data_IF_113259992405
#
_entry.id   IF_113259992405
#
_cell.length_a   1.000
_cell.length_b   1.000
_cell.length_c   1.000
_cell.angle_alpha   90.00
_cell.angle_beta   90.00
_cell.angle_gamma   90.00
#
_symmetry.space_group_name_H-M   'P 1'
#
loop_
_entity.id
_entity.type
_entity.pdbx_description
1 polymer ?
#
# COMPACT_ATOMS: atom_id res chain seq x y z
N UNK A 1 -8.17 5.95 38.81
CA UNK A 1 -7.10 6.96 38.37
C UNK A 1 -5.96 5.93 37.97
N UNK A 2 -5.92 5.85 36.64
CA UNK A 2 -4.82 4.69 36.12
C UNK A 2 -3.69 5.92 35.44
N UNK A 3 -2.46 5.98 36.18
CA UNK A 3 -1.38 6.73 35.97
C UNK A 3 -1.71 7.16 34.41
N UNK A 4 -0.61 8.21 33.88
CA UNK A 4 -1.00 8.87 32.83
C UNK A 4 0.80 8.09 32.26
N UNK A 5 1.36 7.62 33.00
CA UNK A 5 2.64 7.66 32.71
C UNK A 5 3.20 5.80 31.75
N UNK A 6 2.21 4.80 31.93
CA UNK A 6 2.83 3.18 31.97
C UNK A 6 1.84 2.88 30.50
N UNK A 7 1.67 4.22 29.79
CA UNK A 7 1.04 3.69 28.30
C UNK A 7 2.07 4.07 27.00
N UNK A 8 2.75 5.22 27.43
CA UNK A 8 3.70 5.82 26.52
C UNK A 8 4.82 4.93 26.31
N UNK A 9 4.51 3.80 25.58
CA UNK A 9 6.26 3.53 25.33
C UNK A 9 7.09 4.30 24.21
N UNK A 10 7.75 4.75 24.83
CA UNK A 10 8.52 5.77 24.34
C UNK A 10 9.68 4.74 23.71
N UNK A 11 9.85 4.07 22.58
CA UNK A 11 10.56 3.16 21.47
C UNK A 11 11.06 4.25 20.91
N UNK A 12 11.86 4.67 20.67
CA UNK A 12 12.96 5.27 19.65
C UNK A 12 13.92 4.56 18.55
N UNK A 13 13.34 4.81 17.39
CA UNK A 13 14.16 4.22 16.40
C UNK A 13 14.82 5.55 15.32
N UNK A 14 15.52 4.96 14.63
CA UNK A 14 16.43 5.86 13.54
C UNK A 14 16.57 5.40 12.56
N UNK A 15 16.21 6.03 11.38
CA UNK A 15 15.93 5.31 9.95
C UNK A 15 17.30 6.42 8.92
N UNK A 16 18.70 6.14 8.58
CA UNK A 16 18.73 7.09 7.44
C UNK A 16 18.65 6.91 6.09
N UNK A 17 18.28 7.88 5.53
CA UNK A 17 18.49 8.50 4.04
C UNK A 17 19.51 8.46 3.39
N UNK A 18 19.11 8.33 2.01
CA UNK A 18 20.63 7.78 1.47
C UNK A 18 20.76 9.75 0.82
N UNK A 19 19.75 10.71 0.93
CA UNK A 19 20.14 12.18 0.36
C UNK A 19 19.61 12.01 -0.76
N UNK A 20 19.37 11.34 -1.84
CA UNK A 20 19.31 10.85 -3.08
C UNK A 20 17.49 10.97 -2.91
N UNK A 21 16.75 10.94 -2.21
CA UNK A 21 15.16 11.22 -2.24
C UNK A 21 14.97 12.30 -2.58
N UNK A 22 13.62 12.42 -3.67
CA UNK A 22 13.44 13.72 -4.06
C UNK A 22 13.36 14.40 -2.82
N UNK A 23 12.69 14.09 -2.22
CA UNK A 23 12.64 15.39 -0.36
C UNK A 23 13.79 15.40 0.01
N UNK A 24 14.78 14.82 0.06
CA UNK A 24 15.98 14.93 0.68
C UNK A 24 16.25 15.86 1.69
N UNK A 25 16.19 17.24 1.11
CA UNK A 25 16.07 18.06 2.25
C UNK A 25 15.28 19.22 2.13
N UNK A 26 14.04 18.68 2.01
CA UNK A 26 13.36 19.53 2.17
C UNK A 26 12.75 19.42 3.90
N UNK A 27 12.69 20.20 4.60
CA UNK A 27 12.07 20.46 5.76
C UNK A 27 10.45 20.30 6.74
N UNK A 28 9.60 19.93 5.46
CA UNK A 28 8.18 19.43 5.83
C UNK A 28 8.00 18.33 5.14
N UNK A 29 7.97 17.37 5.82
CA UNK A 29 6.81 15.66 5.37
C UNK A 29 5.98 15.91 4.90
N UNK A 30 5.87 15.07 3.63
CA UNK A 30 4.67 14.81 2.32
C UNK A 30 4.11 13.47 3.08
N UNK A 31 2.62 13.05 3.26
CA UNK A 31 2.26 11.66 3.35
C UNK A 31 2.89 10.57 2.61
N UNK A 32 3.37 10.98 1.40
CA UNK A 32 4.03 9.65 0.45
C UNK A 32 5.79 9.40 1.46
N UNK A 33 5.97 10.45 1.91
CA UNK A 33 7.42 10.73 2.62
C UNK A 33 7.04 9.83 4.16
N UNK A 34 5.99 10.17 4.88
CA UNK A 34 5.63 9.10 5.99
C UNK A 34 5.49 8.03 5.47
N UNK A 35 4.95 7.77 4.78
CA UNK A 35 4.04 6.25 4.00
C UNK A 35 5.94 5.44 3.97
N UNK A 36 7.02 6.10 3.15
CA UNK A 36 7.83 5.33 2.70
C UNK A 36 8.52 5.22 4.05
N UNK A 37 8.92 6.08 4.87
CA UNK A 37 9.63 5.68 6.06
C UNK A 37 9.25 4.94 6.83
N UNK A 38 8.03 4.50 7.26
CA UNK A 38 7.15 3.59 8.05
C UNK A 38 7.58 2.25 6.88
N UNK A 39 7.23 2.09 5.50
CA UNK A 39 7.71 1.24 4.48
C UNK A 39 9.06 0.56 4.80
N UNK A 40 9.79 1.43 4.64
CA UNK A 40 11.20 0.93 5.02
C UNK A 40 11.97 0.54 6.41
N UNK A 41 11.38 1.08 7.25
CA UNK A 41 11.54 0.46 8.55
C UNK A 41 10.51 -0.87 8.98
N UNK A 42 9.57 -1.30 8.19
CA UNK A 42 9.21 -2.60 8.02
C UNK A 42 9.48 -3.42 7.25
N UNK A 43 10.33 -3.25 6.04
CA UNK A 43 11.24 -4.08 5.55
C UNK A 43 12.30 -4.86 6.27
N UNK A 44 12.99 -3.41 6.79
CA UNK A 44 13.98 -3.79 8.02
C UNK A 44 14.07 -4.67 8.81
N UNK A 45 12.40 -4.78 9.19
CA UNK A 45 12.38 -5.42 10.61
C UNK A 45 11.81 -7.01 9.43
N UNK A 46 12.00 -7.19 8.56
CA UNK A 46 11.51 -8.41 7.57
C UNK A 46 9.65 -8.57 7.85
N UNK A 47 9.44 -7.20 7.73
CA UNK A 47 7.64 -7.35 7.13
C UNK A 47 7.42 -7.40 5.32
N UNK A 48 6.59 -8.18 5.51
CA UNK A 48 6.37 -7.94 3.85
C UNK A 48 5.07 -6.71 3.47
N UNK A 49 5.24 -5.71 2.86
CA UNK A 49 4.65 -4.96 2.43
C UNK A 49 3.78 -4.24 1.32
N UNK A 50 2.51 -3.65 1.47
CA UNK A 50 2.16 -3.96 0.54
C UNK A 50 1.62 -2.46 0.16
N UNK A 51 1.75 -1.52 -0.36
CA UNK A 51 1.80 -0.47 0.00
C UNK A 51 0.09 -0.05 -1.44
N UNK A 52 -0.58 1.15 -1.06
CA UNK A 52 -1.88 1.47 -1.60
C UNK A 52 -2.62 0.26 -2.09
N UNK A 53 -3.15 -0.70 -1.57
CA UNK A 53 -4.03 -2.15 -1.78
C UNK A 53 -5.39 -1.31 -2.22
N UNK A 54 -6.23 -1.81 -3.23
CA UNK A 54 -7.16 -2.06 -2.70
C UNK A 54 -7.93 -2.99 -2.70
N UNK A 55 -8.52 -3.19 -2.20
CA UNK A 55 -9.46 -4.53 -1.07
C UNK A 55 -11.05 -4.63 -2.10
N UNK A 56 -11.25 -5.97 -2.39
CA UNK A 56 -12.43 -5.97 -3.01
C UNK A 56 -13.92 -6.14 -1.97
N UNK A 57 -13.44 -5.99 -0.66
CA UNK A 57 -14.24 -5.93 0.25
C UNK A 57 -14.20 -4.84 1.04
N UNK A 58 -13.25 -3.75 1.20
CA UNK A 58 -13.69 -2.72 1.67
C UNK A 58 -12.79 -1.70 1.21
N UNK A 59 -14.21 -0.45 1.36
CA UNK A 59 -14.40 0.82 0.63
C UNK A 59 -13.47 1.88 1.15
N UNK A 60 -12.56 1.50 0.93
CA UNK A 60 -11.29 1.99 1.49
C UNK A 60 -9.84 1.78 0.86
N UNK A 61 -8.63 2.82 1.04
CA UNK A 61 -7.34 2.36 0.66
C UNK A 61 -6.38 3.05 1.94
N UNK A 62 -5.90 1.67 2.05
CA UNK A 62 -4.93 1.81 3.28
C UNK A 62 -3.74 2.41 2.51
N UNK A 63 -2.70 2.79 3.39
CA UNK A 63 -1.61 3.92 2.87
C UNK A 63 -0.58 2.41 2.68
N UNK A 64 -0.95 1.74 3.99
CA UNK A 64 0.02 0.46 3.53
C UNK A 64 -0.28 -0.52 4.26
N UNK A 65 -0.37 -1.79 3.86
CA UNK A 65 -0.64 -3.51 4.37
C UNK A 65 0.57 -3.97 4.99
N UNK A 66 1.03 -4.56 5.51
CA UNK A 66 2.01 -5.21 5.95
C UNK A 66 1.93 -6.67 6.80
N UNK A 67 2.73 -7.53 6.46
CA UNK A 67 2.25 -8.81 6.59
C UNK A 67 3.77 -9.84 7.17
N UNK A 68 3.57 -10.96 8.30
CA UNK A 68 4.45 -11.55 8.95
C UNK A 68 4.60 -12.33 9.58
N UNK A 69 4.70 -13.70 9.18
CA UNK A 69 3.95 -14.64 9.56
C UNK A 69 2.64 -15.17 10.45
N UNK A 70 1.53 -14.94 9.52
CA UNK A 70 0.31 -14.90 9.80
C UNK A 70 -0.64 -13.43 10.36
N UNK A 71 0.50 -12.67 10.68
CA UNK A 71 0.43 -11.33 11.77
C UNK A 71 0.22 -10.35 10.28
N UNK A 72 -1.28 -9.34 10.56
CA UNK A 72 -1.31 -8.09 9.52
C UNK A 72 -1.32 -6.98 10.18
N UNK A 73 -0.77 -6.11 9.57
CA UNK A 73 -0.76 -4.59 10.12
C UNK A 73 -1.12 -3.64 8.97
N UNK A 74 -2.36 -2.83 8.97
CA UNK A 74 -2.89 -1.53 8.71
C UNK A 74 -2.13 -0.25 9.07
N UNK A 75 -1.79 0.90 8.20
CA UNK A 75 -1.21 1.94 8.38
C UNK A 75 -1.96 2.88 7.33
N UNK A 76 -2.46 4.06 8.94
CA UNK A 76 -3.16 5.38 7.60
C UNK A 76 -1.74 5.85 8.35
N UNK A 77 -1.27 7.24 7.06
CA UNK A 77 0.44 7.89 7.22
C UNK A 77 -0.67 9.26 6.74
N UNK A 78 -0.23 9.89 7.68
CA UNK A 78 -0.95 11.81 7.43
C UNK A 78 0.07 12.88 8.03
N UNK A 79 0.60 13.92 7.44
CA UNK A 79 0.91 14.67 7.92
C UNK A 79 0.64 15.75 9.28
N UNK A 80 -0.70 15.33 9.95
CA UNK A 80 -1.11 15.47 11.27
C UNK A 80 -1.68 14.65 12.03
N UNK A 81 -1.97 14.48 12.91
CA UNK A 81 -2.96 13.40 13.71
C UNK A 81 -4.08 14.78 14.18
N UNK A 82 -5.52 14.51 13.49
CA UNK A 82 -6.93 14.84 14.17
C UNK A 82 -7.75 14.19 14.09
N UNK A 83 -9.05 14.25 14.37
CA UNK A 83 -9.82 13.42 14.30
C UNK A 83 -10.52 12.92 13.32
N UNK A 84 -10.29 13.13 11.67
CA UNK A 84 -10.43 12.50 10.64
C UNK A 84 -9.87 11.35 10.51
N UNK A 85 -8.45 11.17 10.93
CA UNK A 85 -7.48 10.14 10.38
C UNK A 85 -7.95 9.37 11.43
N UNK A 86 -8.29 9.53 12.66
CA UNK A 86 -8.95 8.63 13.58
C UNK A 86 -10.27 7.93 13.34
N UNK A 87 -11.08 8.40 12.57
CA UNK A 87 -12.46 8.05 12.04
C UNK A 87 -12.10 7.33 10.87
N UNK A 88 -10.54 7.45 9.99
CA UNK A 88 -10.61 6.93 9.11
C UNK A 88 -10.03 5.37 9.42
N UNK A 89 -8.88 5.34 10.55
CA UNK A 89 -8.10 4.33 10.86
C UNK A 89 -9.19 3.13 12.10
N UNK A 90 -10.17 4.22 12.37
CA UNK A 90 -11.60 3.30 13.32
C UNK A 90 -12.38 2.46 12.21
N UNK A 91 -12.36 2.72 10.74
CA UNK A 91 -13.55 2.27 9.80
C UNK A 91 -13.21 0.73 9.70
N UNK A 92 -11.92 -0.11 9.96
CA UNK A 92 -11.28 -1.23 10.02
C UNK A 92 -12.04 -1.97 11.26
N UNK A 93 -12.57 -1.58 12.21
CA UNK A 93 -13.44 -1.69 13.03
C UNK A 93 -14.95 -2.19 12.99
N UNK A 94 -15.26 -1.18 12.14
CA UNK A 94 -16.45 -0.18 12.81
C UNK A 94 -17.28 -0.60 10.91
N UNK A 95 -16.41 -1.69 9.89
CA UNK A 95 -17.25 -2.05 8.96
C UNK A 95 -18.21 -2.94 9.37
N UNK A 96 -19.33 -3.25 8.37
CA UNK A 96 -20.64 -3.75 8.67
C UNK A 96 -20.24 -4.90 9.16
N UNK A 97 -19.11 -6.07 8.19
CA UNK A 97 -18.69 -7.31 7.42
C UNK A 97 -17.84 -7.45 7.88
N UNK A 98 -17.22 -7.19 8.86
CA UNK A 98 -16.05 -7.73 9.14
C UNK A 98 -15.20 -9.29 8.85
N UNK A 99 -16.32 -9.96 8.68
CA UNK A 99 -16.09 -11.46 8.41
C UNK A 99 -15.58 -11.64 6.54
N UNK A 100 -16.37 -10.55 5.75
CA UNK A 100 -16.11 -10.90 4.37
C UNK A 100 -14.78 -9.43 3.98
N UNK A 101 -14.75 -7.92 5.04
CA UNK A 101 -13.29 -7.58 4.59
C UNK A 101 -12.28 -7.78 5.25
N UNK A 102 -12.05 -8.61 6.53
CA UNK A 102 -11.22 -9.47 7.39
C UNK A 102 -10.79 -8.18 8.17
N UNK A 103 -10.62 -8.61 9.40
CA UNK A 103 -9.31 -7.22 10.17
C UNK A 103 -8.40 -7.75 10.27
N UNK A 104 -8.20 -6.37 10.45
CA UNK A 104 -6.12 -6.85 10.45
C UNK A 104 -6.10 -6.78 11.99
N UNK A 105 -4.93 -7.23 11.89
CA UNK A 105 -4.69 -7.27 14.04
C UNK A 105 -4.11 -6.39 14.61
N UNK A 106 -3.66 -5.59 14.00
CA UNK A 106 -2.88 -4.14 14.27
C UNK A 106 -3.39 -2.92 13.35
N UNK A 107 -3.82 -1.92 14.35
CA UNK A 107 -4.16 -0.79 13.60
C UNK A 107 -3.04 0.21 13.82
N UNK A 108 -2.26 1.06 12.77
CA UNK A 108 -1.62 2.28 13.36
C UNK A 108 -1.85 3.41 11.80
N UNK A 109 -1.99 4.53 12.96
CA UNK A 109 -1.88 5.55 12.46
C UNK A 109 -0.07 6.58 12.68
N UNK A 110 0.13 6.41 11.54
CA UNK A 110 1.67 7.38 11.63
C UNK A 110 1.83 9.06 11.23
N UNK A 111 2.72 9.49 11.87
CA UNK A 111 2.08 11.27 11.53
C UNK A 111 3.26 11.41 11.62
N UNK A 112 3.50 13.02 11.17
CA UNK A 112 4.82 13.86 11.58
C UNK A 112 4.87 14.09 13.06
N UNK A 113 5.69 14.44 13.72
CA UNK A 113 5.22 14.64 15.18
C UNK A 113 4.96 15.92 15.84
N UNK A 114 3.93 16.00 16.42
CA UNK A 114 3.38 17.28 16.41
C UNK A 114 4.40 18.26 17.40
N UNK A 115 4.36 19.16 16.85
CA UNK A 115 5.26 20.48 17.73
C UNK A 115 4.61 21.23 19.02
N UNK A 116 3.81 20.67 18.88
CA UNK A 116 2.40 21.20 20.27
C UNK A 116 1.74 19.93 21.46
N UNK A 117 1.49 20.18 22.63
CA UNK A 117 0.96 19.45 23.44
C UNK A 117 -0.22 18.32 22.70
N UNK A 118 0.28 17.02 23.45
CA UNK A 118 -0.89 16.02 22.89
C UNK A 118 -2.32 16.57 23.31
N UNK A 119 -3.13 16.29 22.09
CA UNK A 119 -4.43 16.58 22.75
C UNK A 119 -5.19 15.01 23.61
N UNK A 120 -5.76 15.23 25.04
CA UNK A 120 -5.86 14.27 25.56
C UNK A 120 -7.29 13.52 24.70
N UNK A 121 -8.35 13.86 24.23
CA UNK A 121 -9.40 13.43 22.82
C UNK A 121 -8.63 12.51 22.02
N UNK A 122 -7.61 12.99 21.25
CA UNK A 122 -6.68 12.03 20.35
C UNK A 122 -6.07 10.82 20.72
N UNK A 123 -5.82 11.16 21.77
CA UNK A 123 -4.90 10.28 22.90
C UNK A 123 -6.38 8.89 23.37
N UNK A 124 -7.38 9.73 24.33
CA UNK A 124 -8.30 8.64 24.38
C UNK A 124 -9.03 8.04 23.37
N UNK A 125 -9.50 8.88 21.80
CA UNK A 125 -9.62 7.38 21.22
C UNK A 125 -8.92 6.76 20.43
N UNK A 126 -7.57 7.43 20.50
CA UNK A 126 -6.95 5.78 20.05
C UNK A 126 -6.70 4.76 20.57
N UNK A 127 -6.74 5.21 21.87
CA UNK A 127 -6.58 3.78 22.95
C UNK A 127 -8.43 3.44 23.30
N UNK A 128 -9.28 3.70 22.75
CA UNK A 128 -10.59 3.26 22.84
C UNK A 128 -10.64 1.94 21.62
N UNK A 129 -9.87 2.71 20.17
CA UNK A 129 -10.22 1.80 19.15
C UNK A 129 -8.91 0.93 19.02
N UNK A 130 -8.47 0.93 19.78
CA UNK A 130 -6.86 -0.23 19.77
C UNK A 130 -5.81 0.19 18.57
N UNK A 131 -5.80 1.66 18.00
CA UNK A 131 -4.60 1.95 16.99
C UNK A 131 -3.79 2.86 17.97
N UNK A 132 -2.69 1.53 17.01
CA UNK A 132 -1.17 2.63 17.50
C UNK A 132 -0.88 3.79 16.68
N UNK A 133 0.04 4.42 17.41
CA UNK A 133 0.47 6.25 17.25
C UNK A 133 1.61 6.10 17.06
N UNK A 134 2.60 6.18 16.08
CA UNK A 134 3.79 6.47 15.47
C UNK A 134 4.23 7.65 14.78
N UNK A 135 5.11 8.62 15.72
CA UNK A 135 5.40 10.09 15.41
C UNK A 135 6.80 10.12 14.73
N UNK A 136 7.36 10.31 13.17
CA UNK A 136 8.02 10.86 12.69
C UNK A 136 8.45 11.84 13.33
N UNK A 137 10.38 12.13 13.10
CA UNK A 137 10.55 13.85 12.98
C UNK A 137 11.70 13.17 12.10
N UNK A 138 11.64 14.58 11.34
CA UNK A 138 12.83 14.47 10.40
C UNK A 138 14.12 15.55 10.34
N UNK A 139 15.40 15.07 10.70
CA UNK A 139 16.44 16.39 10.11
C UNK A 139 16.47 16.04 8.52
N UNK A 140 16.39 17.11 7.72
CA UNK A 140 16.88 17.09 6.41
C UNK A 140 18.47 16.84 5.64
N UNK A 141 18.45 16.36 4.91
CA UNK A 141 20.08 16.59 4.36
C UNK A 141 20.64 17.95 4.19
N UNK A 142 21.87 17.93 4.07
CA UNK A 142 22.73 19.12 3.87
C UNK A 142 23.87 18.71 3.46
N UNK A 143 24.40 19.44 2.38
CA UNK A 143 25.49 20.20 2.01
C UNK A 143 26.55 20.76 2.69
N UNK A 144 27.37 20.07 3.10
CA UNK A 144 29.01 20.82 3.75
C UNK A 144 29.56 21.21 2.35
N UNK A 145 30.35 22.08 2.70
CA UNK A 145 31.18 22.95 1.43
C UNK A 145 32.56 23.38 2.40
N UNK A 146 33.45 22.63 2.10
CA UNK A 146 34.73 22.86 2.72
C UNK A 146 36.07 22.57 1.38
N UNK A 147 36.40 23.59 1.19
CA UNK A 147 37.53 23.65 0.41
C UNK A 147 37.45 23.42 -1.11
N UNK A 148 36.23 23.29 -1.31
CA UNK A 148 35.70 23.39 -3.04
C UNK A 148 35.35 22.25 -3.13
N UNK A 149 35.13 21.33 -2.08
CA UNK A 149 34.43 19.66 -1.78
C UNK A 149 33.18 20.09 -1.23
N UNK A 150 32.03 19.05 -1.82
CA UNK A 150 30.89 19.05 -1.14
C UNK A 150 30.77 17.94 -0.68
N UNK A 151 30.73 17.83 0.78
CA UNK A 151 30.02 16.50 1.25
C UNK A 151 28.42 16.56 1.91
N UNK A 152 28.00 15.27 1.45
CA UNK A 152 26.51 15.20 1.50
C UNK A 152 25.92 14.37 2.63
N UNK A 153 25.33 14.99 3.77
CA UNK A 153 24.90 15.02 4.97
C UNK A 153 23.36 13.90 4.94
N UNK A 154 23.16 12.82 4.42
CA UNK A 154 22.14 12.43 4.28
C UNK A 154 20.73 12.73 5.38
N UNK A 155 19.56 12.84 4.65
CA UNK A 155 18.47 13.32 6.22
C UNK A 155 18.14 12.01 7.22
N UNK A 156 17.85 11.93 8.05
CA UNK A 156 17.60 11.32 9.33
C UNK A 156 16.47 11.19 9.58
N UNK A 157 15.52 10.08 10.07
CA UNK A 157 14.32 10.40 10.55
C UNK A 157 14.72 9.61 11.83
N UNK A 158 13.81 10.13 12.91
CA UNK A 158 13.58 9.81 14.12
C UNK A 158 12.22 8.68 14.66
N UNK A 159 11.81 8.11 14.56
CA UNK A 159 10.64 7.16 14.58
C UNK A 159 10.48 6.76 16.28
N UNK A 160 9.91 7.36 16.86
CA UNK A 160 8.79 7.01 17.99
C UNK A 160 7.16 6.59 18.10
N UNK A 161 7.30 5.07 18.02
CA UNK A 161 6.22 4.56 18.97
C UNK A 161 5.46 5.45 20.22
N UNK A 162 4.43 6.11 20.19
CA UNK A 162 3.98 7.07 21.32
C UNK A 162 2.98 5.90 21.73
N UNK A 163 1.95 5.27 21.09
CA UNK A 163 1.17 4.35 21.89
C UNK A 163 1.53 2.94 20.78
N UNK A 164 1.54 2.13 21.93
CA UNK A 164 1.51 0.92 20.74
C UNK A 164 -0.09 0.33 20.08
N UNK A 165 0.09 -0.70 19.64
CA UNK A 165 -1.85 -0.83 18.96
C UNK A 165 -1.64 -2.32 19.91
N UNK A 166 -3.30 -2.28 19.77
CA UNK A 166 -3.65 -4.31 20.21
C UNK A 166 -3.94 -4.88 19.40
N UNK A 167 -3.96 -5.90 19.70
CA UNK A 167 -5.17 -7.35 18.52
C UNK A 167 -6.19 -6.54 18.49
N UNK A 168 -7.04 -6.38 17.14
CA UNK A 168 -8.11 -5.65 17.23
C UNK A 168 -9.33 -7.16 17.35
N UNK A 169 -10.66 -7.03 17.89
CA UNK A 169 -11.02 -7.91 18.61
C UNK A 169 -11.41 -8.68 16.88
N UNK A 170 -11.49 -9.69 16.64
CA UNK A 170 -12.56 -10.99 16.08
C UNK A 170 -10.89 -11.03 14.68
N UNK A 171 -9.69 -10.13 14.86
CA UNK A 171 -8.42 -10.02 14.26
C UNK A 171 -8.50 -11.65 13.67
N UNK A 172 -8.14 -12.74 15.12
CA UNK A 172 -7.51 -13.85 14.92
C UNK A 172 -8.53 -14.94 13.81
N UNK A 173 -9.65 -14.30 13.78
CA UNK A 173 -10.66 -15.15 13.15
C UNK A 173 -10.73 -14.82 11.17
N UNK A 174 -10.59 -13.25 11.39
CA UNK A 174 -10.95 -12.62 9.73
C UNK A 174 -9.43 -12.23 9.18
N UNK A 175 -8.44 -12.09 9.84
CA UNK A 175 -7.19 -11.35 9.41
C UNK A 175 -6.60 -12.06 8.29
N UNK A 176 -6.82 -13.35 8.41
CA UNK A 176 -6.85 -14.38 6.62
C UNK A 176 -7.28 -13.45 5.37
N UNK A 177 -8.50 -13.54 5.76
CA UNK A 177 -9.52 -12.86 4.75
C UNK A 177 -8.71 -11.92 4.30
N UNK A 178 -8.08 -10.65 4.78
CA UNK A 178 -7.12 -9.81 4.09
C UNK A 178 -6.10 -10.36 3.76
N UNK A 179 -5.17 -11.23 3.92
CA UNK A 179 -4.17 -11.99 3.90
C UNK A 179 -4.31 -12.42 2.24
N UNK A 180 -5.09 -13.20 2.48
CA UNK A 180 -5.45 -13.60 1.00
C UNK A 180 -5.61 -13.01 -0.32
N UNK A 181 -6.35 -11.83 0.06
CA UNK A 181 -6.58 -10.58 -1.42
C UNK A 181 -4.82 -9.96 -1.22
N UNK A 182 -4.00 -10.06 0.01
CA UNK A 182 -2.44 -10.10 -0.88
C UNK A 182 -1.69 -10.05 -1.92
N UNK A 183 -1.00 -9.54 -2.44
CA UNK A 183 -0.41 -10.58 -3.99
C UNK A 183 0.71 -9.78 -4.18
N UNK A 184 1.97 -10.72 -4.18
CA UNK A 184 2.97 -10.26 -4.72
C UNK A 184 3.16 -8.98 -5.53
N UNK A 185 2.30 -8.76 -6.64
CA UNK A 185 2.52 -7.79 -7.95
C UNK A 185 2.26 -6.58 -7.05
N UNK A 186 1.27 -6.17 -5.63
CA UNK A 186 1.57 -5.39 -5.38
C UNK A 186 2.28 -4.61 -4.41
N UNK A 187 3.28 -5.06 -4.18
CA UNK A 187 4.11 -4.68 -3.91
C UNK A 187 5.11 -3.37 -4.51
N UNK A 188 4.60 -3.08 -5.56
CA UNK A 188 5.44 -2.18 -6.43
C UNK A 188 5.09 -0.64 -6.22
N UNK A 189 4.11 -0.47 -5.61
CA UNK A 189 3.91 0.83 -5.74
C UNK A 189 4.25 1.40 -4.49
N UNK A 190 4.57 3.03 -4.63
CA UNK A 190 4.76 3.84 -3.90
C UNK A 190 3.93 4.20 -2.91
N UNK A 191 4.35 4.03 -1.59
CA UNK A 191 2.93 4.09 -0.14
C UNK A 191 2.93 6.18 -0.08
N UNK A 192 1.77 6.34 0.33
CA UNK A 192 0.98 7.28 0.38
C UNK A 192 0.78 7.94 -1.02
N UNK A 193 0.70 7.38 -2.19
CA UNK A 193 0.57 8.47 -3.65
C UNK A 193 -0.52 8.37 -4.26
N UNK A 194 -1.16 9.83 -3.90
CA UNK A 194 -2.62 10.52 -4.72
C UNK A 194 -3.20 10.14 -5.71
N UNK A 195 -4.47 9.64 -5.79
CA UNK A 195 -4.72 8.55 -7.21
C UNK A 195 -4.66 9.26 -8.32
N UNK A 196 -3.59 9.04 -9.26
CA UNK A 196 -4.04 9.91 -10.50
C UNK A 196 -2.74 9.40 -11.24
N UNK A 197 -2.14 8.83 -11.74
CA UNK A 197 -0.95 8.31 -12.85
C UNK A 197 -0.60 7.19 -12.32
N UNK A 198 -0.94 5.70 -13.11
CA UNK A 198 0.02 4.63 -13.16
C UNK A 198 1.16 3.64 -12.08
N UNK A 199 0.79 3.97 -10.42
CA UNK A 199 1.73 4.05 -9.51
C UNK A 199 1.30 2.76 -8.96
N UNK A 200 0.47 2.36 -8.69
CA UNK A 200 -0.15 1.26 -7.58
C UNK A 200 -1.41 0.55 -8.87
N UNK A 201 -0.83 -1.23 -8.23
CA UNK A 201 -1.33 -2.03 -8.89
C UNK A 201 -2.97 -2.52 -8.38
N UNK A 202 -3.97 -2.19 -9.62
CA UNK A 202 -5.23 -2.99 -9.17
C UNK A 202 -5.67 -4.32 -9.67
N UNK A 203 -6.81 -4.89 -9.09
CA UNK A 203 -7.52 -6.23 -9.86
C UNK A 203 -7.25 -6.19 -11.29
N UNK A 204 -7.93 -4.88 -11.59
CA UNK A 204 -7.81 -4.96 -13.13
C UNK A 204 -6.26 -4.73 -13.56
N UNK A 205 -5.49 -3.88 -13.21
CA UNK A 205 -4.22 -4.10 -14.07
C UNK A 205 -3.50 -5.30 -13.82
N UNK A 206 -3.91 -5.84 -12.69
CA UNK A 206 -2.94 -7.44 -12.60
C UNK A 206 -3.76 -8.30 -13.68
N UNK A 207 -5.02 -8.29 -14.31
CA UNK A 207 -5.73 -9.27 -15.38
C UNK A 207 -5.04 -8.37 -16.38
N UNK A 208 -4.74 -7.32 -16.92
CA UNK A 208 -4.27 -7.09 -18.29
C UNK A 208 -3.06 -7.51 -18.36
N UNK A 209 -2.52 -7.22 -17.41
CA UNK A 209 -0.76 -7.75 -16.75
C UNK A 209 -0.40 -9.15 -17.31
N UNK A 210 -1.18 -9.86 -16.84
CA UNK A 210 -1.37 -11.27 -17.19
C UNK A 210 -1.69 -11.79 -18.30
N UNK A 211 -2.55 -10.77 -19.06
CA UNK A 211 -2.97 -11.08 -20.51
C UNK A 211 -1.67 -10.53 -21.18
N UNK A 212 -1.46 -8.96 -21.31
CA UNK A 212 -0.05 -8.49 -21.74
C UNK A 212 1.05 -10.05 -21.98
N UNK A 213 1.59 -10.48 -20.55
CA UNK A 213 2.51 -11.40 -19.91
C UNK A 213 2.05 -12.89 -21.08
N UNK A 214 0.77 -13.03 -20.71
CA UNK A 214 0.49 -14.39 -21.60
C UNK A 214 0.69 -14.37 -23.88
N UNK A 215 0.44 -12.71 -23.26
CA UNK A 215 0.41 -12.80 -25.00
C UNK A 215 1.53 -12.52 -25.72
N UNK A 216 2.87 -11.88 -25.15
CA UNK A 216 3.82 -11.92 -25.27
C UNK A 216 4.73 -13.00 -24.79
N UNK A 217 4.40 -14.03 -24.07
CA UNK A 217 5.05 -15.31 -23.87
C UNK A 217 5.13 -16.44 -25.83
N UNK A 218 4.07 -16.57 -26.60
CA UNK A 218 4.76 -16.45 -27.73
C UNK A 218 4.21 -15.29 -28.85
N UNK A 219 4.77 -14.40 -29.18
CA UNK A 219 4.15 -13.19 -29.77
C UNK A 219 3.15 -13.57 -31.36
N UNK A 220 4.06 -14.61 -31.94
CA UNK A 220 3.06 -15.20 -33.16
C UNK A 220 2.32 -15.80 -33.21
N UNK A 221 1.93 -16.11 -31.49
CA UNK A 221 0.65 -16.95 -31.95
C UNK A 221 -0.67 -16.11 -31.64
N UNK A 222 -2.10 -16.39 -32.31
CA UNK A 222 -3.16 -15.93 -32.09
C UNK A 222 -3.64 -17.06 -30.60
N UNK A 223 -4.35 -15.82 -30.07
CA UNK A 223 -4.74 -16.29 -29.19
C UNK A 223 -6.41 -15.61 -29.03
N UNK A 224 -7.53 -17.22 -28.93
CA UNK A 224 -8.74 -16.66 -28.92
C UNK A 224 -9.01 -16.07 -27.63
N UNK A 225 -10.07 -15.11 -27.23
CA UNK A 225 -10.37 -14.74 -25.61
C UNK A 225 -10.91 -15.97 -24.47
N UNK A 226 -11.51 -17.12 -25.00
CA UNK A 226 -11.49 -18.30 -24.21
C UNK A 226 -10.34 -18.81 -23.74
N UNK A 227 -9.13 -18.89 -24.72
CA UNK A 227 -7.73 -19.62 -24.07
C UNK A 227 -7.04 -18.62 -23.22
N UNK A 228 -7.41 -16.86 -23.12
CA UNK A 228 -6.96 -15.94 -22.36
C UNK A 228 -7.38 -16.26 -21.19
N UNK A 229 -8.86 -16.28 -20.86
CA UNK A 229 -9.54 -16.66 -19.77
C UNK A 229 -9.13 -17.83 -19.33
N UNK A 230 -8.69 -18.96 -19.80
CA UNK A 230 -8.80 -20.24 -19.27
C UNK A 230 -7.23 -19.85 -18.72
N UNK A 231 -6.37 -19.27 -19.47
CA UNK A 231 -4.91 -19.04 -19.02
C UNK A 231 -4.98 -18.05 -17.46
N UNK A 232 -6.08 -17.32 -17.38
CA UNK A 232 -6.08 -16.50 -16.37
C UNK A 232 -6.75 -17.04 -15.24
N UNK A 233 -7.54 -17.87 -15.31
CA UNK A 233 -7.94 -18.65 -14.09
C UNK A 233 -7.13 -20.35 -13.74
N UNK A 234 -6.00 -20.16 -14.65
CA UNK A 234 -5.20 -21.71 -14.26
C UNK A 234 -4.08 -20.54 -13.44
N UNK A 235 -3.68 -19.30 -13.94
CA UNK A 235 -2.93 -18.97 -13.11
C UNK A 235 -3.52 -17.62 -12.11
N UNK A 236 -3.81 -17.51 -11.49
CA UNK A 236 -4.43 -17.13 -10.03
C UNK A 236 -6.15 -16.12 -10.33
N UNK A 237 -6.77 -16.57 -11.74
CA UNK A 237 -8.06 -15.80 -11.75
C UNK A 237 -8.26 -14.36 -12.50
N UNK A 238 -9.18 -14.18 -12.42
CA UNK A 238 -9.17 -12.69 -12.96
C UNK A 238 -10.02 -11.74 -12.24
N UNK A 239 -10.00 -10.46 -12.15
CA UNK A 239 -10.78 -9.56 -11.16
C UNK A 239 -12.50 -9.40 -11.62
N UNK A 240 -12.96 -9.20 -12.90
CA UNK A 240 -14.43 -10.00 -13.06
C UNK A 240 -15.17 -11.20 -12.56
N UNK A 241 -16.20 -10.41 -11.93
CA UNK A 241 -17.38 -11.47 -10.99
C UNK A 241 -17.59 -12.33 -11.72
N UNK A 242 -17.42 -12.73 -13.52
CA UNK A 242 -17.68 -14.36 -14.19
C UNK A 242 -17.02 -14.14 -15.26
N UNK A 243 -16.53 -15.25 -15.67
CA UNK A 243 -15.80 -15.56 -17.06
C UNK A 243 -16.67 -14.49 -17.99
N UNK A 244 -17.93 -14.95 -18.08
CA UNK A 244 -18.96 -14.14 -19.06
C UNK A 244 -18.91 -12.83 -19.27
N UNK A 245 -18.31 -12.17 -17.90
CA UNK A 245 -17.99 -10.43 -17.91
C UNK A 245 -16.70 -10.64 -18.48
N UNK A 246 -15.86 -11.43 -18.07
CA UNK A 246 -14.71 -11.08 -18.22
C UNK A 246 -14.27 -11.23 -20.14
N UNK A 247 -15.02 -11.95 -20.54
CA UNK A 247 -14.40 -12.54 -22.24
C UNK A 247 -15.54 -11.15 -22.92
N UNK A 248 -16.60 -10.50 -22.25
CA UNK A 248 -17.43 -9.16 -22.42
C UNK A 248 -16.74 -8.09 -22.56
N UNK A 249 -15.50 -7.89 -21.79
CA UNK A 249 -15.25 -6.70 -21.33
C UNK A 249 -13.88 -6.41 -21.72
N UNK A 250 -12.60 -7.71 -21.41
CA UNK A 250 -11.48 -7.97 -21.98
C UNK A 250 -10.86 -7.77 -23.07
N UNK A 251 -12.35 -7.67 -24.32
CA UNK A 251 -11.75 -7.66 -26.02
C UNK A 251 -11.77 -5.98 -25.95
N UNK A 252 -12.91 -4.89 -25.82
CA UNK A 252 -12.77 -3.85 -25.48
C UNK A 252 -11.31 -3.31 -25.27
N UNK A 253 -10.85 -3.76 -24.29
CA UNK A 253 -9.71 -2.93 -23.49
C UNK A 253 -8.88 -3.34 -24.20
N UNK A 254 -8.49 -4.43 -24.91
CA UNK A 254 -7.65 -4.87 -25.80
C UNK A 254 -7.49 -4.02 -27.15
N UNK A 255 -8.62 -3.83 -27.37
CA UNK A 255 -8.59 -2.98 -28.71
C UNK A 255 -7.98 -1.87 -28.51
N UNK A 256 -8.68 -0.87 -27.00
CA UNK A 256 -8.03 0.48 -26.71
C UNK A 256 -6.42 0.66 -26.44
N UNK A 257 -6.49 -0.78 -25.96
CA UNK A 257 -4.69 -0.81 -26.04
C UNK A 257 -3.97 -0.84 -27.04
N UNK A 258 -4.51 -1.26 -28.30
CA UNK A 258 -3.84 -1.26 -29.45
C UNK A 258 -3.29 -2.40 -29.85
N UNK A 259 -3.66 -3.88 -29.18
CA UNK A 259 -3.49 -5.26 -29.45
C UNK A 259 -4.29 -5.57 -30.75
N UNK A 260 -3.11 -5.90 -31.40
CA UNK A 260 -3.99 -6.30 -33.00
C UNK A 260 -4.82 -7.65 -32.77
N UNK A 261 -6.39 -7.29 -33.49
CA UNK A 261 -7.15 -8.31 -33.94
C UNK A 261 -6.79 -8.76 -35.21
N UNK A 262 -6.10 -10.17 -35.27
CA UNK A 262 -5.99 -11.12 -35.88
C UNK A 262 -6.86 -11.17 -37.16
N UNK A 263 -8.01 -11.70 -36.60
CA UNK A 263 -9.42 -12.20 -37.49
C UNK A 263 -10.68 -11.48 -37.82
N UNK A 264 -11.23 -10.99 -38.58
CA UNK A 264 -11.95 -10.61 -39.15
C UNK A 264 -13.22 -10.64 -38.26
N UNK A 265 -13.63 -11.82 -37.75
CA UNK A 265 -14.67 -12.47 -36.88
C UNK A 265 -14.31 -13.51 -35.78
N UNK A 266 -14.49 -12.77 -34.24
CA UNK A 266 -14.30 -13.77 -33.01
C UNK A 266 -13.38 -12.53 -32.50
N UNK A 267 -13.22 -13.23 -31.41
CA UNK A 267 -12.05 -12.75 -30.42
C UNK A 267 -10.88 -13.39 -30.36
N UNK A 268 -9.89 -13.10 -31.13
CA UNK A 268 -8.65 -13.66 -31.37
C UNK A 268 -7.85 -12.10 -31.18
N UNK A 269 -6.59 -12.53 -30.37
CA UNK A 269 -5.38 -11.48 -30.43
C UNK A 269 -4.33 -12.00 -30.39
N UNK A 270 -3.24 -11.34 -30.89
CA UNK A 270 -1.60 -11.55 -30.77
C UNK A 270 -0.75 -10.22 -29.82
N UNK A 271 0.21 -11.16 -29.59
CA UNK A 271 1.24 -10.01 -28.79
C UNK A 271 1.33 -8.33 -29.87
N UNK A 272 1.67 -7.07 -29.29
CA UNK A 272 2.13 -6.24 -29.76
C UNK A 272 3.07 -6.34 -29.93
N UNK A 273 3.46 -5.32 -31.45
CA UNK A 273 4.91 -5.56 -31.98
C UNK A 273 5.40 -3.99 -30.83
N UNK A 274 5.83 -5.15 -30.24
CA UNK A 274 6.87 -3.96 -29.64
C UNK A 274 8.25 -3.20 -30.58
N UNK A 275 7.55 -2.10 -30.80
CA UNK A 275 8.14 -1.29 -31.37
C UNK A 275 9.77 -0.61 -31.01
N UNK A 276 10.87 -1.52 -31.39
CA UNK A 276 11.68 -1.30 -30.37
C UNK A 276 12.36 -0.07 -30.45
N UNK A 277 12.92 0.48 -29.51
CA UNK A 277 13.92 1.31 -29.21
C UNK A 277 14.67 1.19 -30.44
#
# INVERSE_FOLDING_TARGET
MMDRDDWESNHTEYLQGSGEEPWAFDHVMAETEIAWVVDQRLRAQCWETYPEVVLETFPGRPDLIATRRGICQVFECKRSLNLSVIEQASRWRTHSRPEQAGMPHLIWVACKRPQYRSNNLLWWLLREFHIGLMSIEKQPAVEHRYGGEVELIPQRYTITRRIAPRIQPGARRSAHVLIDQLNPDMRIAQPGARGGGTEFMTPFKRTMKMVDDFLASAPETERHIEQIIDYLNENGGHHYGTDRSARSEIPPHLDRLGYPRTRKWGCWFRAREVNGL
#
